data_IF_317836743112
#
_entry.id   IF_317836743112
#
_cell.length_a   1.000
_cell.length_b   1.000
_cell.length_c   1.000
_cell.angle_alpha   90.00
_cell.angle_beta   90.00
_cell.angle_gamma   90.00
#
_symmetry.space_group_name_H-M   'P 1'
#
loop_
_entity.id
_entity.type
_entity.pdbx_description
1 polymer ?
#
# COMPACT_ATOMS: atom_id res chain seq x y z
N UNK A 1 3.33 -20.68 -4.22
CA UNK A 1 2.94 -19.57 -5.51
C UNK A 1 4.36 -19.03 -5.77
N UNK A 2 4.33 -18.79 -7.31
CA UNK A 2 5.74 -18.15 -7.92
C UNK A 2 5.47 -16.80 -7.64
N UNK A 3 6.32 -15.70 -7.61
CA UNK A 3 6.32 -14.47 -7.74
C UNK A 3 5.52 -14.10 -8.78
N UNK A 4 5.11 -14.53 -10.06
CA UNK A 4 4.40 -13.77 -10.75
C UNK A 4 2.56 -14.53 -10.56
N UNK A 5 2.83 -15.53 -9.88
CA UNK A 5 1.30 -15.96 -9.34
C UNK A 5 1.38 -15.50 -8.04
N UNK A 6 1.81 -14.28 -6.94
CA UNK A 6 1.43 -13.94 -5.97
C UNK A 6 1.38 -12.03 -6.91
N UNK A 7 1.53 -11.49 -7.73
CA UNK A 7 1.30 -10.91 -8.29
C UNK A 7 -0.14 -10.80 -8.98
N UNK A 8 -0.26 -11.93 -9.66
CA UNK A 8 -1.42 -12.25 -10.60
C UNK A 8 -2.93 -12.31 -9.17
N UNK A 9 -2.14 -13.26 -8.07
CA UNK A 9 -2.98 -12.86 -7.27
C UNK A 9 -3.75 -11.76 -6.64
N UNK A 10 -2.91 -10.87 -6.04
CA UNK A 10 -3.17 -9.39 -5.97
C UNK A 10 -3.66 -8.78 -7.16
N UNK A 11 -3.79 -8.85 -8.11
CA UNK A 11 -4.34 -8.09 -9.01
C UNK A 11 -5.89 -8.65 -9.31
N UNK A 12 -5.94 -9.87 -8.94
CA UNK A 12 -7.44 -10.84 -9.29
C UNK A 12 -8.15 -10.58 -8.22
N UNK A 13 -7.64 -10.28 -6.77
CA UNK A 13 -7.91 -9.85 -5.64
C UNK A 13 -8.67 -9.38 -5.72
N UNK A 14 -8.04 -7.62 -5.84
CA UNK A 14 -8.37 -6.32 -5.81
C UNK A 14 -9.59 -5.94 -7.13
N UNK A 15 -9.45 -6.73 -8.32
CA UNK A 15 -10.32 -6.67 -9.76
C UNK A 15 -11.41 -7.55 -8.57
N UNK A 16 -11.97 -8.60 -7.67
CA UNK A 16 -12.98 -8.54 -7.02
C UNK A 16 -13.25 -7.89 -6.36
N UNK A 17 -12.82 -6.77 -5.61
CA UNK A 17 -13.46 -5.60 -4.91
C UNK A 17 -13.94 -4.41 -5.65
N UNK A 18 -14.03 -4.72 -7.06
CA UNK A 18 -14.48 -3.66 -8.26
C UNK A 18 -12.78 -2.36 -8.13
N UNK A 19 -11.94 -2.65 -8.03
CA UNK A 19 -10.78 -2.50 -8.64
C UNK A 19 -10.60 -1.97 -10.14
N UNK A 20 -10.31 -1.42 -10.73
CA UNK A 20 -9.58 -1.55 -12.14
C UNK A 20 -8.31 -1.25 -12.04
N UNK A 21 -7.49 -2.80 -12.49
CA UNK A 21 -6.31 -2.08 -12.74
C UNK A 21 -5.53 -1.57 -14.13
N UNK A 22 -4.81 -0.51 -13.36
CA UNK A 22 -4.10 -0.27 -14.15
C UNK A 22 -2.57 -0.49 -14.27
N UNK A 23 -1.76 0.02 -15.44
CA UNK A 23 -0.71 -0.67 -15.71
C UNK A 23 0.15 0.14 -14.67
N UNK A 24 2.06 -0.14 -14.17
CA UNK A 24 2.55 0.61 -13.64
C UNK A 24 2.75 1.92 -14.42
N UNK A 25 2.76 2.90 -14.08
CA UNK A 25 3.58 4.12 -14.39
C UNK A 25 4.94 3.97 -14.96
N UNK A 26 5.34 5.33 -15.68
CA UNK A 26 7.36 5.13 -15.94
C UNK A 26 7.89 5.24 -14.39
N UNK A 27 8.99 4.80 -14.22
CA UNK A 27 10.08 5.07 -13.29
C UNK A 27 10.52 6.40 -13.46
N UNK A 28 10.63 7.19 -14.34
CA UNK A 28 11.14 8.81 -14.16
C UNK A 28 9.61 9.48 -14.21
N UNK A 29 9.82 10.11 -13.19
CA UNK A 29 8.00 10.55 -13.13
C UNK A 29 7.81 12.08 -13.99
N UNK A 30 6.68 12.56 -14.12
CA UNK A 30 6.62 13.74 -14.86
C UNK A 30 6.51 14.84 -13.28
N UNK A 31 6.47 14.33 -11.99
CA UNK A 31 5.89 15.40 -11.21
C UNK A 31 7.71 15.89 -10.69
N UNK A 32 7.24 17.29 -10.34
CA UNK A 32 8.59 18.37 -10.37
C UNK A 32 9.39 17.60 -8.97
N UNK A 33 10.70 17.59 -8.45
CA UNK A 33 11.04 17.34 -7.22
C UNK A 33 11.22 15.35 -6.97
N UNK A 34 10.90 14.76 -7.76
CA UNK A 34 11.06 13.14 -7.53
C UNK A 34 11.84 12.45 -8.76
N UNK A 35 13.09 11.98 -8.34
CA UNK A 35 14.18 11.49 -9.13
C UNK A 35 13.61 10.29 -10.08
N UNK A 36 12.74 9.59 -9.01
CA UNK A 36 12.10 8.09 -9.51
C UNK A 36 11.15 8.41 -8.73
N UNK A 37 10.06 7.22 -9.54
CA UNK A 37 9.18 7.22 -8.82
C UNK A 37 9.67 5.77 -7.53
N UNK A 38 8.81 6.19 -6.39
CA UNK A 38 9.30 5.87 -5.28
C UNK A 38 8.19 4.76 -5.06
N UNK A 39 6.97 4.94 -5.10
CA UNK A 39 5.56 4.23 -4.65
C UNK A 39 4.40 4.52 -5.56
N UNK A 40 3.51 3.43 -5.44
CA UNK A 40 2.69 3.51 -6.52
C UNK A 40 1.78 4.85 -6.54
N UNK A 41 1.56 5.20 -5.46
CA UNK A 41 0.49 6.38 -5.53
C UNK A 41 0.96 7.25 -6.09
N UNK A 42 2.50 8.19 -6.67
CA UNK A 42 3.02 8.84 -7.24
C UNK A 42 2.29 9.14 -8.23
N UNK A 43 1.93 8.54 -9.38
CA UNK A 43 1.17 8.88 -10.65
C UNK A 43 -0.30 9.68 -10.11
N UNK A 44 -0.98 9.07 -8.60
CA UNK A 44 -2.45 9.30 -8.72
C UNK A 44 -2.43 10.45 -7.91
N UNK A 45 -1.16 10.90 -7.12
CA UNK A 45 -1.29 12.79 -6.41
C UNK A 45 -2.30 13.50 -7.14
N UNK A 46 -2.56 13.62 -8.30
CA UNK A 46 -3.52 14.97 -8.64
C UNK A 46 -4.60 14.11 -8.33
N UNK A 47 -5.16 13.37 -8.17
CA UNK A 47 -6.18 12.59 -7.95
C UNK A 47 -6.29 13.12 -6.36
N UNK A 48 -5.50 12.88 -5.61
CA UNK A 48 -5.58 12.92 -3.90
C UNK A 48 -5.55 14.23 -3.81
N UNK A 49 -5.44 14.79 -4.73
CA UNK A 49 -4.94 16.58 -4.52
C UNK A 49 -6.47 17.18 -5.29
N UNK A 50 -7.01 16.62 -5.79
CA UNK A 50 -8.70 17.16 -6.23
C UNK A 50 -8.27 17.74 -7.84
N UNK A 51 -7.05 17.88 -8.28
CA UNK A 51 -6.45 18.80 -9.34
C UNK A 51 -6.95 18.02 -10.60
N UNK A 52 -7.12 16.81 -10.56
CA UNK A 52 -7.97 16.37 -11.64
C UNK A 52 -8.83 15.52 -11.25
N UNK A 53 -10.08 15.11 -11.71
CA UNK A 53 -10.99 14.04 -11.38
C UNK A 53 -10.60 12.41 -11.91
N UNK A 54 -10.39 11.56 -10.84
CA UNK A 54 -10.27 10.10 -11.25
C UNK A 54 -10.90 9.89 -11.99
N UNK A 55 -10.80 8.86 -13.04
CA UNK A 55 -11.83 8.18 -14.09
C UNK A 55 -12.10 6.82 -13.50
N UNK A 56 -12.06 6.53 -12.37
CA UNK A 56 -12.77 4.80 -11.28
C UNK A 56 -12.16 5.59 -9.95
N UNK A 57 -12.73 5.17 -9.47
CA UNK A 57 -12.92 5.64 -7.95
C UNK A 57 -12.15 4.72 -6.81
N UNK A 58 -11.46 3.45 -7.72
CA UNK A 58 -11.00 2.18 -7.17
C UNK A 58 -9.86 1.98 -7.96
N UNK A 59 -8.77 1.89 -7.77
CA UNK A 59 -7.34 1.31 -8.67
C UNK A 59 -6.36 0.28 -8.18
N UNK A 60 -5.99 -0.81 -8.71
CA UNK A 60 -4.90 -0.98 -8.22
C UNK A 60 -3.96 -1.88 -9.06
N UNK A 61 -2.59 -1.74 -8.81
CA UNK A 61 -1.79 -2.60 -9.71
C UNK A 61 -0.25 -2.59 -8.89
N UNK A 62 0.38 -3.07 -9.89
CA UNK A 62 1.91 -3.27 -9.36
C UNK A 62 3.15 -2.35 -9.84
N UNK A 63 3.39 -1.54 -9.06
CA UNK A 63 4.31 -0.33 -9.53
C UNK A 63 5.46 -1.02 -9.28
N UNK A 64 6.45 -0.37 -10.49
CA UNK A 64 8.01 -0.47 -10.60
C UNK A 64 8.61 0.50 -9.60
N UNK A 65 9.70 0.23 -8.95
CA UNK A 65 9.77 1.55 -7.68
C UNK A 65 11.27 1.19 -7.63
N UNK A 66 11.96 2.78 -7.56
CA UNK A 66 13.21 2.61 -7.10
C UNK A 66 13.60 3.75 -6.06
N UNK A 67 14.54 3.30 -4.74
CA UNK A 67 14.32 3.98 -3.87
C UNK A 67 16.00 4.02 -3.81
N UNK A 68 16.61 4.94 -4.66
CA UNK A 68 18.03 5.39 -4.69
C UNK A 68 18.00 7.13 -4.82
N UNK A 69 18.16 7.85 -3.46
CA UNK A 69 18.66 9.09 -3.52
C UNK A 69 17.11 9.89 -3.13
N UNK A 70 16.93 11.35 -2.54
CA UNK A 70 15.95 11.89 -1.79
C UNK A 70 15.56 11.26 -0.36
N UNK A 71 14.33 11.70 0.12
CA UNK A 71 14.34 11.15 1.35
C UNK A 71 14.03 9.84 1.16
N UNK A 72 13.62 8.86 0.53
CA UNK A 72 12.97 7.01 0.31
C UNK A 72 14.31 7.08 -0.52
N UNK A 73 15.46 6.42 0.58
CA UNK A 73 16.48 6.19 0.13
C UNK A 73 17.22 4.90 0.68
N UNK A 74 17.44 3.30 0.17
CA UNK A 74 17.72 2.55 0.58
C UNK A 74 19.28 2.09 0.01
N UNK A 75 19.92 2.80 -0.88
CA UNK A 75 20.98 2.85 -1.37
C UNK A 75 22.14 2.07 -0.45
N UNK A 76 22.01 2.92 0.68
CA UNK A 76 23.19 2.55 1.73
C UNK A 76 23.11 0.95 2.38
N UNK A 77 22.03 0.50 2.31
CA UNK A 77 21.58 -0.73 3.16
C UNK A 77 21.45 -2.01 2.11
N UNK A 78 21.14 -1.30 0.96
CA UNK A 78 21.34 -2.75 -0.15
C UNK A 78 22.15 -3.63 -0.12
N UNK A 79 22.24 -4.65 0.06
CA UNK A 79 23.31 -6.28 -0.10
C UNK A 79 24.21 -6.18 1.32
N UNK A 80 23.38 -5.25 2.30
CA UNK A 80 24.10 -5.76 4.03
C UNK A 80 22.93 -6.67 4.57
N UNK A 81 21.69 -6.49 4.10
CA UNK A 81 20.54 -7.26 4.56
C UNK A 81 19.91 -7.87 3.48
N UNK A 82 18.62 -8.72 3.70
CA UNK A 82 18.23 -9.35 2.71
C UNK A 82 16.77 -8.26 2.36
N UNK A 83 16.38 -7.82 2.61
CA UNK A 83 14.93 -7.03 2.40
C UNK A 83 15.13 -5.60 1.79
N UNK A 84 16.15 -4.34 1.96
CA UNK A 84 16.43 -3.95 1.27
C UNK A 84 16.63 -3.88 -0.35
N UNK A 85 16.21 -2.84 -0.79
CA UNK A 85 15.90 -3.65 -2.60
C UNK A 85 16.20 -1.59 -3.21
N UNK A 86 17.32 -1.60 -3.77
CA UNK A 86 16.99 -0.75 -5.10
C UNK A 86 15.89 -0.44 -6.02
N UNK A 87 15.64 -1.43 -6.89
CA UNK A 87 14.34 -1.80 -7.42
C UNK A 87 13.58 -3.00 -7.25
N UNK A 88 12.67 -2.66 -6.92
CA UNK A 88 11.33 -3.41 -6.24
C UNK A 88 9.77 -3.32 -7.02
N UNK A 89 9.06 -4.31 -6.43
CA UNK A 89 7.75 -4.30 -7.18
C UNK A 89 6.55 -3.70 -6.04
N UNK A 90 5.85 -2.65 -5.86
CA UNK A 90 5.02 -2.43 -4.84
C UNK A 90 3.51 -2.71 -5.31
N UNK A 91 2.95 -3.74 -5.06
CA UNK A 91 1.83 -4.41 -4.94
C UNK A 91 0.45 -2.66 -4.10
N UNK A 92 0.01 -2.15 -4.93
CA UNK A 92 -0.59 -1.12 -4.25
C UNK A 92 -2.25 -1.04 -4.95
N UNK A 93 -3.28 -0.77 -4.08
CA UNK A 93 -4.84 -0.54 -3.79
C UNK A 93 -4.89 1.08 -3.23
N UNK A 94 -6.16 1.80 -4.18
CA UNK A 94 -6.60 3.02 -3.87
C UNK A 94 -7.52 3.33 -4.00
N UNK A 95 -8.31 4.39 -3.35
CA UNK A 95 -9.53 4.67 -2.96
C UNK A 95 -9.49 6.32 -3.14
N UNK A 96 -10.77 6.58 -4.39
CA UNK A 96 -10.44 8.26 -4.70
C UNK A 96 -11.58 8.76 -4.06
N UNK A 97 -11.94 8.85 -2.68
CA UNK A 97 -13.07 9.25 -2.14
C UNK A 97 -14.15 7.89 -2.14
N UNK A 98 -13.97 6.66 -2.11
CA UNK A 98 -14.78 6.01 -1.94
C UNK A 98 -15.07 5.15 -0.62
N UNK A 99 -14.40 4.35 -0.67
CA UNK A 99 -13.59 3.16 0.65
C UNK A 99 -12.41 3.99 1.56
N UNK A 100 -12.85 3.84 2.51
CA UNK A 100 -11.26 4.45 3.77
C UNK A 100 -10.75 3.48 4.61
N UNK A 101 -10.80 3.55 5.88
CA UNK A 101 -10.30 2.66 7.08
C UNK A 101 -10.50 1.18 7.23
N UNK A 102 -11.90 0.72 7.56
CA UNK A 102 -12.51 -0.28 7.88
C UNK A 102 -12.10 -1.28 6.79
N UNK A 103 -12.62 -0.96 4.89
CA UNK A 103 -12.43 -1.89 3.98
C UNK A 103 -11.21 -1.65 3.74
N UNK A 104 -10.18 -1.19 3.91
CA UNK A 104 -8.87 -1.52 3.41
C UNK A 104 -8.02 -2.38 4.61
N UNK A 105 -8.63 -2.08 5.84
CA UNK A 105 -7.97 -3.43 6.66
C UNK A 105 -8.55 -4.70 6.33
N UNK A 106 -9.86 -4.83 6.36
CA UNK A 106 -10.29 -5.94 6.40
C UNK A 106 -10.34 -6.41 4.65
N UNK A 107 -10.27 -6.24 4.00
CA UNK A 107 -9.36 -6.30 2.63
C UNK A 107 -7.66 -6.61 2.65
N UNK A 108 -7.34 -6.12 3.06
CA UNK A 108 -5.60 -6.50 3.52
C UNK A 108 -5.62 -7.83 4.10
N UNK A 109 -6.27 -7.80 5.25
CA UNK A 109 -6.43 -8.90 6.36
C UNK A 109 -7.11 -10.09 5.60
N UNK A 110 -7.87 -9.95 4.88
CA UNK A 110 -8.62 -11.29 3.90
C UNK A 110 -7.37 -11.65 2.97
N UNK A 111 -6.69 -10.69 1.75
CA UNK A 111 -5.76 -10.94 1.32
C UNK A 111 -4.86 -12.06 2.20
N UNK A 112 -4.13 -11.39 3.72
CA UNK A 112 -2.75 -12.23 3.71
C UNK A 112 -3.11 -13.61 4.29
N UNK A 113 -4.70 -13.43 5.24
CA UNK A 113 -5.01 -14.35 6.31
C UNK A 113 -5.89 -15.90 5.31
N UNK A 114 -6.74 -15.14 4.44
CA UNK A 114 -7.28 -16.01 3.59
C UNK A 114 -7.50 -16.53 2.13
N UNK A 115 -6.24 -15.31 1.75
CA UNK A 115 -5.86 -15.80 0.17
C UNK A 115 -4.64 -16.19 0.13
N UNK A 116 -3.60 -15.62 0.92
CA UNK A 116 -2.29 -16.36 1.18
C UNK A 116 -1.66 -17.06 2.27
N UNK A 117 -2.88 -17.00 3.21
CA UNK A 117 -2.75 -18.48 4.34
C UNK A 117 -1.80 -18.21 5.19
N UNK A 118 -1.55 -16.56 5.72
CA UNK A 118 -0.30 -16.20 6.23
C UNK A 118 -0.73 -16.90 7.71
N UNK A 119 0.02 -17.27 8.79
CA UNK A 119 -0.73 -17.71 10.22
C UNK A 119 -1.11 -16.53 10.86
N UNK A 120 -2.10 -16.12 11.35
CA UNK A 120 -2.67 -15.35 12.26
C UNK A 120 -1.88 -14.61 12.98
N UNK A 121 -1.28 -15.60 13.87
CA UNK A 121 -0.92 -15.11 14.89
C UNK A 121 0.64 -14.46 14.81
N UNK A 122 1.22 -14.79 13.25
CA UNK A 122 2.62 -13.88 13.01
C UNK A 122 2.56 -12.49 12.52
N UNK A 123 0.91 -12.36 12.21
CA UNK A 123 0.86 -10.61 11.85
C UNK A 123 0.34 -9.69 13.35
N UNK A 124 1.04 -8.41 12.86
CA UNK A 124 1.03 -7.68 13.54
C UNK A 124 0.61 -6.08 12.74
N UNK A 125 0.19 -5.25 13.59
CA UNK A 125 -0.75 -4.10 13.45
C UNK A 125 0.07 -3.25 13.83
N UNK A 126 0.37 -2.24 13.59
CA UNK A 126 0.31 -0.60 14.07
C UNK A 126 -0.65 -0.01 13.45
N UNK A 127 -0.65 1.19 14.90
CA UNK A 127 -1.44 2.55 14.01
C UNK A 127 -0.80 4.04 14.79
N UNK A 128 -1.11 4.76 14.34
CA UNK A 128 -0.37 5.85 14.21
C UNK A 128 -0.80 6.46 15.58
N UNK A 129 0.22 7.21 16.49
CA UNK A 129 0.27 7.30 17.36
C UNK A 129 1.47 8.92 17.63
N UNK A 130 0.75 9.88 17.80
CA UNK A 130 1.71 11.43 17.55
C UNK A 130 2.30 11.35 19.05
N UNK A 131 3.72 11.91 18.29
CA UNK A 131 4.76 12.44 19.00
C UNK A 131 4.29 14.03 19.86
N UNK A 132 5.22 14.05 20.49
CA UNK A 132 4.84 15.56 21.67
C UNK A 132 4.49 16.81 20.72
N UNK A 133 5.50 16.50 19.44
CA UNK A 133 5.22 18.13 18.59
C UNK A 133 3.80 18.08 17.66
N UNK A 134 3.47 16.49 17.29
CA UNK A 134 2.66 16.97 16.31
C UNK A 134 1.20 16.88 16.88
N UNK A 135 0.60 17.82 15.79
CA UNK A 135 -1.31 18.45 16.39
C UNK A 135 -2.40 17.25 15.98
N UNK A 136 -1.36 16.24 15.74
CA UNK A 136 -2.83 14.79 15.07
C UNK A 136 -2.98 14.38 16.61
N UNK A 137 -4.29 13.62 16.41
CA UNK A 137 -4.11 12.55 17.08
C UNK A 137 -4.22 11.40 17.63
N UNK A 138 -4.10 10.53 18.30
CA UNK A 138 -3.84 8.97 17.94
C UNK A 138 -5.10 8.60 16.96
N UNK A 139 -4.75 7.81 16.43
CA UNK A 139 -5.78 7.37 15.28
C UNK A 139 -6.61 5.85 15.76
N UNK A 140 -7.56 6.47 16.60
CA UNK A 140 -8.16 5.42 17.61
C UNK A 140 -9.45 4.85 16.40
N UNK A 141 -9.74 5.25 15.53
CA UNK A 141 -10.43 4.53 14.29
C UNK A 141 -9.61 3.45 13.68
N UNK A 142 -8.63 3.75 13.25
CA UNK A 142 -7.76 2.36 12.71
C UNK A 142 -7.55 1.77 14.10
N UNK A 143 -7.49 2.10 15.44
CA UNK A 143 -7.03 0.87 16.27
C UNK A 143 -8.45 -0.12 16.28
N UNK A 144 -9.99 0.43 16.36
CA UNK A 144 -11.01 -0.02 16.64
C UNK A 144 -11.14 -0.96 15.43
N UNK A 145 -10.83 -0.79 14.41
CA UNK A 145 -10.58 -1.73 13.17
C UNK A 145 -10.03 -2.82 13.56
N UNK A 146 -8.72 -2.55 13.40
CA UNK A 146 -7.79 -3.74 13.81
C UNK A 146 -8.37 -4.22 15.31
N UNK A 147 -8.41 -3.74 16.54
CA UNK A 147 -9.13 -4.31 17.51
C UNK A 147 -10.40 -5.41 17.25
N UNK A 148 -10.98 -5.10 15.98
CA UNK A 148 -12.19 -5.87 15.76
C UNK A 148 -11.68 -7.33 15.35
N UNK A 149 -10.73 -6.80 13.94
CA UNK A 149 -10.40 -8.12 13.39
C UNK A 149 -9.65 -8.97 14.16
N UNK A 150 -8.83 -9.05 15.24
CA UNK A 150 -7.74 -9.53 15.83
C UNK A 150 -9.01 -10.45 16.61
N UNK A 151 -9.75 -9.85 17.49
CA UNK A 151 -10.48 -10.26 18.06
C UNK A 151 -11.50 -11.09 17.66
N UNK A 152 -11.91 -11.41 16.27
CA UNK A 152 -12.61 -12.31 15.63
C UNK A 152 -11.97 -13.61 14.81
N UNK A 153 -10.75 -12.95 14.89
CA UNK A 153 -9.17 -14.02 14.41
C UNK A 153 -9.10 -14.82 16.10
N UNK A 154 -9.41 -14.82 17.01
CA UNK A 154 -9.56 -15.03 18.09
C UNK A 154 -8.25 -15.00 18.96
N UNK A 155 -7.26 -13.51 18.63
CA UNK A 155 -6.18 -13.07 18.92
C UNK A 155 -6.32 -12.22 19.92
#
# INVERSE_FOLDING_TARGET
MTSSEIRQSFLDFFKSKDHEIVPSAPLLPTAPNLLFTNAGMNAFVPYFLGERKATSTRVADTQKCIRAGGKHNDLEDVGFDTYHQTFFEMLGNWSFGDYFKKEAIEWAWELLTEVWKFPKERLYATVYQPGEDDPAKFDQEAYNYWSEVFKEAGL
#
